data_IF_960268064130
#
_entry.id   IF_960268064130
#
_cell.length_a   1.000
_cell.length_b   1.000
_cell.length_c   1.000
_cell.angle_alpha   90.00
_cell.angle_beta   90.00
_cell.angle_gamma   90.00
#
_symmetry.space_group_name_H-M   'P 1'
#
loop_
_entity.id
_entity.type
_entity.pdbx_description
1 polymer ?
#
# COMPACT_ATOMS: atom_id res chain seq x y z
N UNK A 1 -1.41 2.25 -6.59
CA UNK A 1 -1.65 1.55 -5.15
C UNK A 1 -2.33 2.63 -4.00
N UNK A 2 -2.98 3.38 -4.07
CA UNK A 2 -3.82 4.35 -3.36
C UNK A 2 -5.28 5.01 -3.48
N UNK A 3 -5.26 5.49 -4.90
CA UNK A 3 -6.11 6.06 -5.54
C UNK A 3 -7.39 5.69 -5.03
N UNK A 4 -7.77 3.81 -5.54
CA UNK A 4 -8.64 3.30 -6.09
C UNK A 4 -9.49 4.24 -5.11
N UNK A 5 -9.55 3.61 -3.75
CA UNK A 5 -10.42 3.54 -2.56
C UNK A 5 -10.82 5.34 -2.14
N UNK A 6 -9.70 6.14 -2.78
CA UNK A 6 -10.53 8.00 -2.74
C UNK A 6 -11.15 8.21 -3.79
N UNK A 7 -10.70 7.59 -5.15
CA UNK A 7 -11.68 7.80 -6.62
C UNK A 7 -12.92 6.94 -6.32
N UNK A 8 -13.50 5.88 -5.90
CA UNK A 8 -14.41 5.87 -5.99
C UNK A 8 -15.78 5.50 -4.13
N UNK A 9 -15.09 5.56 -3.66
CA UNK A 9 -15.61 5.70 -2.08
C UNK A 9 -15.03 7.08 -1.30
N UNK A 10 -14.31 7.88 -2.15
CA UNK A 10 -14.02 9.50 -1.27
C UNK A 10 -15.20 10.31 -1.64
N UNK A 11 -15.22 11.32 -0.86
CA UNK A 11 -16.28 12.16 -1.04
C UNK A 11 -15.68 13.49 -1.98
N UNK A 12 -16.18 14.72 -2.26
CA UNK A 12 -16.10 15.63 -3.21
C UNK A 12 -14.72 16.56 -3.08
N UNK A 13 -14.85 16.62 -1.37
CA UNK A 13 -13.63 17.31 -0.78
C UNK A 13 -12.50 16.27 -0.23
N UNK A 14 -12.49 14.72 -0.17
CA UNK A 14 -11.20 14.00 -0.09
C UNK A 14 -10.80 13.65 -1.23
N UNK A 15 -11.28 14.02 -2.86
CA UNK A 15 -11.49 13.29 -4.06
C UNK A 15 -10.40 14.88 -4.58
N UNK A 16 -10.59 16.21 -3.69
CA UNK A 16 -9.83 17.24 -4.46
C UNK A 16 -8.44 17.45 -3.46
N UNK A 17 -8.85 17.39 -2.15
CA UNK A 17 -7.09 17.31 -1.36
C UNK A 17 -6.68 16.61 -1.33
N UNK A 18 -6.68 15.20 -1.49
CA UNK A 18 -5.86 13.89 -1.53
C UNK A 18 -5.73 13.41 -2.54
N UNK A 19 -6.87 13.28 -3.52
CA UNK A 19 -6.30 12.22 -4.91
C UNK A 19 -5.97 12.96 -5.74
N UNK A 20 -6.74 14.69 -6.43
CA UNK A 20 -5.96 15.02 -7.23
C UNK A 20 -4.53 15.24 -7.74
N UNK A 21 -3.90 15.77 -6.44
CA UNK A 21 -2.76 16.01 -6.28
C UNK A 21 -1.68 15.24 -6.97
N UNK A 22 -2.23 14.03 -6.09
CA UNK A 22 -1.53 12.24 -6.54
C UNK A 22 -1.60 11.92 -7.85
N UNK A 23 -2.56 12.21 -8.84
CA UNK A 23 -2.70 12.31 -9.93
C UNK A 23 -2.56 13.11 -11.23
N UNK A 24 -2.67 14.60 -10.23
CA UNK A 24 -0.80 15.36 -11.20
C UNK A 24 0.21 15.26 -11.41
N UNK A 25 1.03 14.07 -10.25
CA UNK A 25 2.22 13.53 -9.94
C UNK A 25 2.75 14.53 -9.06
N UNK A 26 1.72 15.36 -8.23
CA UNK A 26 2.41 16.70 -7.42
C UNK A 26 2.61 16.07 -6.35
N UNK A 27 1.86 15.01 -5.56
CA UNK A 27 1.95 14.45 -4.46
C UNK A 27 2.03 12.79 -3.92
N UNK A 28 2.82 12.32 -3.63
CA UNK A 28 2.78 10.99 -3.61
C UNK A 28 2.31 10.05 -2.47
N UNK A 29 1.12 9.40 -3.16
CA UNK A 29 0.12 8.48 -2.21
C UNK A 29 0.86 7.04 -1.51
N UNK A 30 0.20 6.57 -0.27
CA UNK A 30 0.69 5.47 -0.23
C UNK A 30 -0.38 4.97 0.35
N UNK A 31 -0.79 2.91 0.17
CA UNK A 31 -1.73 2.52 0.82
C UNK A 31 -0.94 1.48 2.22
N UNK A 32 -1.59 1.75 3.49
CA UNK A 32 -0.90 1.06 4.82
C UNK A 32 -1.76 0.25 5.07
N UNK A 33 -1.56 -1.00 4.62
CA UNK A 33 -2.67 -2.32 5.27
C UNK A 33 -2.05 -3.04 5.95
N UNK A 34 -0.72 -3.51 5.74
CA UNK A 34 -0.24 -4.85 6.21
C UNK A 34 0.50 -4.43 7.52
N UNK A 35 0.56 -5.22 8.39
CA UNK A 35 1.10 -5.42 9.89
C UNK A 35 2.24 -5.91 10.02
N UNK A 36 3.12 -6.17 11.47
CA UNK A 36 3.97 -7.04 11.72
C UNK A 36 3.56 -8.62 11.77
N UNK A 37 2.11 -8.34 12.08
CA UNK A 37 1.58 -9.75 12.83
C UNK A 37 0.72 -9.83 11.78
N UNK A 38 0.32 -9.25 11.14
CA UNK A 38 -0.92 -9.35 10.05
C UNK A 38 -0.58 -9.27 8.39
N UNK A 39 -0.03 -9.97 7.45
CA UNK A 39 0.24 -10.14 6.46
C UNK A 39 -1.15 -10.47 5.51
N UNK A 40 -0.89 -12.20 5.31
CA UNK A 40 -2.28 -12.55 4.42
C UNK A 40 -3.62 -12.97 4.77
N UNK A 41 -3.33 -12.67 6.45
CA UNK A 41 -4.84 -12.39 6.73
C UNK A 41 -5.17 -11.04 7.67
N UNK A 42 -5.39 -10.04 6.25
CA UNK A 42 -5.82 -9.04 6.39
C UNK A 42 -7.00 -8.38 7.17
N UNK A 43 -7.39 -9.31 7.53
CA UNK A 43 -8.88 -8.97 8.48
C UNK A 43 -7.83 -8.91 9.87
N UNK A 44 -6.97 -9.60 10.41
CA UNK A 44 -6.39 -9.81 11.71
C UNK A 44 -5.58 -8.49 12.04
N UNK A 45 -5.70 -7.17 11.45
CA UNK A 45 -5.11 -6.04 11.77
C UNK A 45 -5.45 -5.56 13.31
N UNK A 46 -4.25 -4.69 13.88
CA UNK A 46 -4.10 -4.51 15.21
C UNK A 46 -4.48 -3.05 15.39
N UNK A 47 -3.70 -2.35 14.25
CA UNK A 47 -3.88 -1.14 14.12
C UNK A 47 -5.45 -0.18 14.59
N UNK A 48 -5.68 0.39 15.79
CA UNK A 48 -7.02 1.25 16.12
C UNK A 48 -7.25 2.61 15.82
N UNK A 49 -8.36 2.85 15.92
CA UNK A 49 -8.75 3.98 15.60
C UNK A 49 -9.61 4.23 16.64
N UNK A 50 -9.68 4.73 17.51
CA UNK A 50 -10.48 5.01 19.11
C UNK A 50 -11.36 6.11 18.31
N UNK A 51 -12.55 6.13 18.59
CA UNK A 51 -13.47 7.56 18.92
C UNK A 51 -12.63 8.56 19.77
N UNK A 52 -13.03 9.62 20.01
CA UNK A 52 -13.40 10.70 20.62
C UNK A 52 -14.00 12.35 20.27
N UNK A 53 -14.79 11.95 21.19
CA UNK A 53 -15.91 13.18 20.33
C UNK A 53 -16.40 12.51 18.86
N UNK A 54 -16.46 13.51 18.18
CA UNK A 54 -16.66 13.39 16.66
C UNK A 54 -15.52 12.33 16.00
N UNK A 55 -13.96 12.63 16.69
CA UNK A 55 -12.94 12.31 16.16
C UNK A 55 -12.17 10.70 16.31
N UNK A 56 -11.45 10.68 15.80
CA UNK A 56 -10.21 9.53 16.32
C UNK A 56 -8.97 9.23 16.32
N UNK A 57 -8.77 8.95 17.31
CA UNK A 57 -7.01 8.73 17.74
C UNK A 57 -6.18 7.64 17.22
N UNK A 58 -5.68 7.60 16.36
CA UNK A 58 -4.89 6.31 15.55
C UNK A 58 -3.71 5.47 16.25
N UNK A 59 -3.44 4.63 16.44
CA UNK A 59 -2.53 4.16 17.15
C UNK A 59 -2.13 2.59 16.88
N UNK A 60 -1.03 2.57 16.26
CA UNK A 60 -0.54 1.20 15.58
C UNK A 60 0.85 1.24 14.93
N UNK A 61 1.14 0.46 14.01
CA UNK A 61 2.01 0.00 13.29
C UNK A 61 1.57 -0.86 11.76
N UNK A 62 2.63 -0.11 10.85
CA UNK A 62 2.21 -0.53 9.58
C UNK A 62 3.62 -0.40 8.43
N UNK A 63 3.59 -1.75 7.89
CA UNK A 63 5.14 -2.73 8.07
C UNK A 63 4.82 -2.99 6.06
N UNK A 64 6.27 -3.02 5.70
CA UNK A 64 5.94 -3.08 4.37
C UNK A 64 5.51 -2.04 3.35
N UNK A 65 5.34 -0.78 3.85
CA UNK A 65 4.57 0.34 3.15
C UNK A 65 5.32 0.66 1.62
N UNK A 66 4.98 0.68 0.55
CA UNK A 66 5.27 1.14 -0.53
C UNK A 66 5.19 2.52 -0.30
N UNK A 67 5.87 3.64 -0.83
CA UNK A 67 6.33 5.29 -0.67
C UNK A 67 6.47 5.41 0.64
N UNK A 68 6.10 4.88 1.89
CA UNK A 68 5.39 5.31 3.26
C UNK A 68 6.71 5.90 3.73
N UNK A 69 8.37 5.78 3.46
CA UNK A 69 9.04 7.11 3.67
C UNK A 69 8.56 8.57 2.97
N UNK A 70 8.21 8.30 1.54
CA UNK A 70 8.23 10.04 0.97
C UNK A 70 6.64 10.22 0.46
N UNK A 71 5.67 9.38 1.03
CA UNK A 71 4.25 9.72 1.03
C UNK A 71 4.39 10.88 0.91
N UNK A 72 3.20 12.06 0.83
CA UNK A 72 2.54 13.21 1.63
C UNK A 72 1.42 12.73 1.64
N UNK A 73 0.52 11.43 1.63
CA UNK A 73 -0.91 11.48 2.28
C UNK A 73 -0.27 9.75 2.06
N UNK A 74 -2.18 9.25 2.87
CA UNK A 74 -1.20 7.96 3.32
C UNK A 74 -2.52 7.39 3.61
N UNK A 75 -3.76 6.50 2.44
CA UNK A 75 -4.91 5.96 2.69
C UNK A 75 -4.72 4.43 3.76
N UNK A 76 -4.81 4.34 5.19
CA UNK A 76 -4.85 3.48 6.09
C UNK A 76 -6.24 2.46 6.58
N UNK A 77 -5.95 1.30 6.87
CA UNK A 77 -7.16 1.03 7.74
C UNK A 77 -6.57 0.28 9.17
N UNK A 78 -7.80 0.98 9.98
CA UNK A 78 -7.71 0.66 11.26
C UNK A 78 -8.70 -0.23 11.72
N UNK A 79 -8.73 -0.70 12.48
CA UNK A 79 -10.10 -1.24 13.90
C UNK A 79 -10.85 -0.08 14.75
N UNK A 80 -11.79 0.17 13.98
CA UNK A 80 -12.60 1.35 14.85
C UNK A 80 -13.11 0.46 15.54
N UNK A 81 -14.11 -0.62 15.72
CA UNK A 81 -15.12 -1.21 16.36
C UNK A 81 -14.68 -2.73 16.71
N UNK A 82 -13.44 -2.91 17.94
CA UNK A 82 -13.28 -4.32 18.46
C UNK A 82 -14.38 -4.95 18.63
N UNK A 83 -15.78 -5.01 18.76
CA UNK A 83 -16.68 -5.41 19.37
C UNK A 83 -17.21 -6.46 18.06
N UNK A 84 -17.15 -5.81 17.02
CA UNK A 84 -17.72 -6.64 15.79
C UNK A 84 -16.80 -7.84 15.09
N UNK A 85 -17.12 -8.71 14.44
CA UNK A 85 -16.55 -9.93 13.86
C UNK A 85 -15.66 -9.14 13.04
N UNK A 86 -14.38 -9.69 12.82
CA UNK A 86 -12.91 -8.50 12.71
C UNK A 86 -12.82 -7.55 11.24
N UNK A 87 -13.08 -8.40 10.39
CA UNK A 87 -13.69 -7.37 8.90
C UNK A 87 -14.58 -6.55 9.22
N UNK A 88 -15.53 -7.16 9.91
CA UNK A 88 -16.57 -5.79 9.92
C UNK A 88 -16.39 -4.52 11.06
N UNK A 89 -14.91 -5.12 11.64
CA UNK A 89 -14.61 -3.94 12.76
C UNK A 89 -13.48 -2.81 11.76
N UNK A 90 -13.32 -3.03 10.49
CA UNK A 90 -12.39 -2.08 10.09
C UNK A 90 -12.78 -0.97 9.71
N UNK A 91 -12.28 0.07 9.52
CA UNK A 91 -12.64 1.47 8.79
C UNK A 91 -11.25 1.76 7.94
N UNK A 92 -11.32 2.95 6.40
CA UNK A 92 -10.34 3.55 6.17
C UNK A 92 -10.28 4.76 6.48
N UNK A 93 -9.36 5.42 6.23
CA UNK A 93 -9.15 6.84 6.70
C UNK A 93 -7.72 7.11 5.43
N UNK A 94 -7.84 8.24 5.63
CA UNK A 94 -6.46 9.22 4.47
C UNK A 94 -6.24 10.36 5.29
N UNK A 95 -4.52 9.94 5.34
CA UNK A 95 -3.82 11.21 6.69
C UNK A 95 -2.89 11.46 5.44
N UNK A 96 -2.60 13.24 6.18
CA UNK A 96 -1.55 13.76 5.59
C UNK A 96 -0.21 12.64 6.58
N UNK A 97 0.70 12.84 5.92
CA UNK A 97 2.02 12.48 6.29
C UNK A 97 2.73 12.90 7.63
N UNK A 98 2.34 14.10 7.46
CA UNK A 98 2.48 14.94 8.43
C UNK A 98 2.03 15.42 9.51
N UNK A 99 1.01 14.40 9.84
CA UNK A 99 0.32 14.18 11.00
C UNK A 99 1.38 13.96 12.55
N UNK A 100 1.08 14.66 13.56
CA UNK A 100 1.67 14.64 14.39
C UNK A 100 1.48 13.17 15.27
N UNK A 101 2.62 12.90 15.85
CA UNK A 101 2.53 11.22 16.16
C UNK A 101 3.16 10.20 14.91
N UNK A 102 2.86 10.70 13.77
CA UNK A 102 3.23 9.49 12.64
C UNK A 102 4.96 9.53 12.37
N UNK A 103 5.53 8.26 12.46
CA UNK A 103 6.83 7.95 12.46
C UNK A 103 7.27 6.97 11.39
N UNK A 104 8.13 7.37 11.03
CA UNK A 104 8.70 6.25 9.75
C UNK A 104 10.08 6.18 10.67
N UNK A 105 9.57 4.40 10.93
CA UNK A 105 10.34 3.85 12.06
C UNK A 105 11.49 3.26 11.28
N UNK A 106 11.47 2.70 9.91
CA UNK A 106 12.99 2.43 8.90
C UNK A 106 12.58 3.00 7.90
N UNK A 107 13.15 2.65 6.53
CA UNK A 107 13.24 2.56 5.25
C UNK A 107 13.78 0.82 4.84
N UNK A 108 13.14 -0.06 4.63
CA UNK A 108 13.83 -1.09 4.24
C UNK A 108 14.70 -1.21 2.73
N UNK A 109 16.14 -2.24 3.25
CA UNK A 109 16.73 -2.15 2.18
C UNK A 109 16.47 -3.55 1.62
N UNK A 110 15.76 -3.50 0.34
CA UNK A 110 15.44 -4.64 -0.53
C UNK A 110 16.14 -5.52 -1.38
N UNK A 111 16.23 -6.71 -1.65
CA UNK A 111 16.52 -7.62 -1.69
C UNK A 111 16.74 -6.85 -3.68
N UNK A 112 15.56 -7.07 -4.69
CA UNK A 112 14.73 -6.27 -5.39
C UNK A 112 14.25 -5.17 -5.45
N UNK A 113 13.44 -4.61 -6.65
CA UNK A 113 13.16 -3.32 -6.57
C UNK A 113 13.87 -2.15 -5.47
N UNK A 114 14.76 -1.98 -5.63
CA UNK A 114 15.92 -1.25 -4.65
C UNK A 114 15.12 0.10 -4.94
N UNK A 115 15.15 0.73 -6.25
CA UNK A 115 14.58 2.46 -6.23
C UNK A 115 13.22 2.07 -5.55
N UNK A 116 12.78 1.94 -5.11
CA UNK A 116 11.39 1.69 -4.38
C UNK A 116 11.93 1.97 -2.89
N UNK A 117 10.69 3.16 -2.32
CA UNK A 117 10.73 3.34 -1.56
C UNK A 117 10.20 2.37 -0.22
N UNK A 118 10.39 1.72 0.29
CA UNK A 118 9.63 0.64 1.32
C UNK A 118 9.78 0.91 2.60
N UNK A 119 8.64 1.12 3.48
CA UNK A 119 9.14 1.74 5.23
C UNK A 119 8.00 0.94 6.42
N UNK A 120 8.45 0.93 7.39
CA UNK A 120 7.69 1.11 8.27
C UNK A 120 7.14 1.97 8.94
N UNK A 121 6.09 1.91 9.00
CA UNK A 121 5.42 3.41 9.89
C UNK A 121 4.72 3.41 11.78
N UNK A 122 5.03 4.33 12.20
CA UNK A 122 4.24 3.77 13.52
C UNK A 122 3.41 5.18 13.66
N UNK A 123 2.20 5.00 14.42
CA UNK A 123 1.23 6.02 15.02
C UNK A 123 0.94 5.82 16.21
N UNK A 124 1.20 7.24 16.91
CA UNK A 124 1.39 7.13 18.55
C UNK A 124 -0.15 8.16 18.63
N UNK A 125 -0.64 8.10 18.78
CA UNK A 125 -2.16 9.09 19.13
C UNK A 125 -2.34 10.22 18.16
N UNK A 126 -2.51 9.53 16.93
CA UNK A 126 -2.57 10.61 15.67
C UNK A 126 -4.02 10.99 15.95
N UNK A 127 -4.33 12.18 15.85
CA UNK A 127 -5.64 12.67 15.67
C UNK A 127 -5.84 12.39 13.90
N UNK A 128 -7.26 12.52 13.65
CA UNK A 128 -7.65 12.04 12.29
C UNK A 128 -9.15 12.50 12.81
N UNK A 129 -9.56 13.58 11.48
CA UNK A 129 -10.58 14.24 11.95
C UNK A 129 -11.76 13.14 11.04
N UNK A 130 -13.00 13.42 11.32
CA UNK A 130 -13.90 12.50 11.15
C UNK A 130 -13.99 12.37 9.56
N UNK A 131 -13.82 13.78 8.94
CA UNK A 131 -14.35 14.29 7.74
C UNK A 131 -12.98 13.47 6.71
N UNK A 132 -11.87 12.86 7.26
CA UNK A 132 -10.60 11.79 6.97
C UNK A 132 -11.53 10.31 6.64
N UNK A 133 -12.50 9.75 7.23
CA UNK A 133 -13.00 8.61 6.95
C UNK A 133 -13.70 8.47 5.82
N UNK A 134 -13.29 7.30 5.17
CA UNK A 134 -12.97 7.11 3.50
C UNK A 134 -14.51 6.07 3.27
N UNK A 135 -15.88 6.14 2.73
CA UNK A 135 -16.78 5.54 2.06
C UNK A 135 -17.49 5.02 3.60
N UNK A 136 -16.73 5.62 5.03
CA UNK A 136 -17.91 5.15 5.66
C UNK A 136 -17.41 4.27 6.93
N UNK A 137 -18.30 4.25 8.30
CA UNK A 137 -17.57 3.45 9.26
C UNK A 137 -18.03 2.31 9.15
N UNK A 138 -16.64 1.44 9.16
CA UNK A 138 -16.40 0.16 9.08
C UNK A 138 -16.93 -0.63 8.19
N UNK A 139 -16.58 0.02 7.48
CA UNK A 139 -16.69 -0.11 5.47
C UNK A 139 -15.59 -0.30 4.95
N UNK A 140 -14.01 -0.15 5.86
CA UNK A 140 -12.57 -0.45 5.84
C UNK A 140 -12.61 -1.71 4.56
N UNK A 141 -12.64 -2.78 5.66
CA UNK A 141 -12.36 -3.97 4.60
C UNK A 141 -13.15 -4.27 3.19
N UNK A 142 -14.12 -3.93 2.97
CA UNK A 142 -14.94 -3.85 1.53
C UNK A 142 -14.15 -2.99 0.46
N UNK A 143 -13.47 -1.78 1.07
CA UNK A 143 -13.05 -0.95 0.20
C UNK A 143 -11.23 -1.63 0.09
N UNK A 144 -10.70 -2.04 0.94
CA UNK A 144 -9.80 -2.20 0.95
C UNK A 144 -9.47 -3.72 -0.43
N UNK A 145 -10.42 -4.81 -0.27
CA UNK A 145 -10.97 -5.85 -1.09
C UNK A 145 -11.25 -4.88 -2.54
N UNK A 146 -11.98 -4.49 -2.61
CA UNK A 146 -12.06 -3.62 -4.29
C UNK A 146 -10.80 -2.94 -4.55
N UNK A 147 -9.98 -2.49 -3.86
CA UNK A 147 -8.38 -2.07 -4.24
C UNK A 147 -7.65 -2.97 -4.62
N UNK A 148 -7.66 -4.66 -3.66
CA UNK A 148 -6.51 -5.15 -4.28
C UNK A 148 -7.14 -6.12 -5.03
N UNK A 149 -8.69 -6.52 -5.79
CA UNK A 149 -8.71 -6.98 -6.85
C UNK A 149 -8.63 -6.24 -7.66
N UNK A 150 -8.36 -4.64 -7.96
CA UNK A 150 -8.19 -3.58 -9.19
C UNK A 150 -6.24 -3.91 -9.33
N UNK A 151 -6.01 -4.03 -7.90
CA UNK A 151 -4.37 -4.22 -8.26
C UNK A 151 -3.37 -5.50 -8.58
N UNK A 152 -4.02 -6.63 -8.40
CA UNK A 152 -3.68 -7.73 -8.88
C UNK A 152 -3.60 -8.06 -10.04
N UNK A 153 -4.78 -8.06 -11.34
CA UNK A 153 -4.05 -7.71 -12.91
C UNK A 153 -3.16 -6.88 -13.04
N UNK A 154 -2.85 -5.41 -12.48
CA UNK A 154 -1.64 -4.57 -13.03
C UNK A 154 -0.37 -5.21 -12.27
N UNK A 155 0.02 -5.55 -11.07
CA UNK A 155 0.98 -6.52 -10.53
C UNK A 155 0.91 -7.48 -11.61
N UNK A 156 0.25 -8.34 -11.93
CA UNK A 156 0.45 -9.27 -13.19
C UNK A 156 0.81 -9.31 -14.92
N UNK A 157 0.52 -8.22 -14.67
CA UNK A 157 1.10 -7.11 -16.07
C UNK A 157 2.43 -6.65 -15.86
N UNK A 158 2.55 -6.53 -14.75
CA UNK A 158 4.06 -5.40 -15.10
C UNK A 158 5.02 -6.54 -14.73
N UNK A 159 4.65 -8.41 -13.63
CA UNK A 159 5.93 -9.27 -13.40
C UNK A 159 5.73 -9.67 -15.46
N UNK A 160 4.81 -10.06 -16.19
CA UNK A 160 4.31 -10.55 -17.42
C UNK A 160 5.86 -9.97 -17.88
N UNK A 161 5.90 -8.20 -18.24
CA UNK A 161 6.58 -7.37 -18.65
C UNK A 161 8.48 -8.19 -18.21
N UNK A 162 8.50 -7.85 -16.84
CA UNK A 162 9.78 -8.41 -16.65
C UNK A 162 10.44 -9.41 -17.15
N UNK A 163 9.55 -10.90 -17.13
CA UNK A 163 9.54 -12.27 -17.47
C UNK A 163 10.14 -12.10 -19.14
N UNK A 164 9.17 -11.63 -19.93
CA UNK A 164 9.47 -11.47 -21.25
C UNK A 164 10.62 -10.75 -21.67
N UNK A 165 10.65 -9.58 -20.65
CA UNK A 165 12.28 -9.00 -21.11
C UNK A 165 13.77 -10.45 -21.00
N UNK A 166 13.65 -10.46 -19.35
CA UNK A 166 14.38 -12.09 -19.17
C UNK A 166 14.42 -13.02 -20.30
N UNK A 167 13.41 -13.40 -20.68
CA UNK A 167 13.34 -14.69 -21.74
C UNK A 167 14.19 -13.84 -23.22
N UNK A 168 13.75 -12.69 -23.82
CA UNK A 168 14.16 -12.20 -24.71
C UNK A 168 15.85 -11.94 -24.61
N UNK A 169 16.39 -11.86 -23.68
CA UNK A 169 17.26 -11.62 -23.44
C UNK A 169 18.25 -13.08 -23.23
N UNK A 170 17.69 -13.96 -22.69
CA UNK A 170 18.49 -14.98 -22.51
C UNK A 170 18.43 -15.84 -23.81
N UNK A 171 17.03 -16.03 -24.36
CA UNK A 171 17.32 -16.52 -25.79
C UNK A 171 17.75 -15.89 -26.71
N UNK A 172 17.75 -14.35 -26.99
CA UNK A 172 18.29 -13.25 -27.77
C UNK A 172 20.48 -13.68 -27.80
N UNK A 173 20.77 -13.90 -26.58
CA UNK A 173 22.18 -13.85 -26.33
C UNK A 173 22.40 -15.45 -27.38
N UNK A 174 22.57 -14.87 -28.40
CA UNK A 174 23.55 -16.08 -29.24
C UNK A 174 25.10 -15.56 -28.40
N UNK A 175 25.69 -16.44 -27.51
CA UNK A 175 27.07 -16.10 -27.34
C UNK A 175 28.10 -16.45 -28.27
N UNK A 176 28.63 -15.90 -28.61
CA UNK A 176 30.07 -15.60 -29.73
C UNK A 176 31.06 -16.73 -28.43
N UNK A 177 31.05 -17.90 -29.34
CA UNK A 177 31.22 -19.04 -28.33
C UNK A 177 30.52 -20.05 -27.29
N UNK A 178 29.05 -20.34 -28.19
CA UNK A 178 28.36 -21.33 -27.45
C UNK A 178 28.87 -22.90 -28.73
N UNK A 179 29.49 -22.64 -29.04
CA UNK A 179 29.97 -23.86 -30.43
C UNK A 179 29.83 -25.50 -29.24
N UNK A 180 28.96 -25.68 -29.37
CA UNK A 180 28.92 -27.12 -29.76
C UNK A 180 29.32 -27.53 -31.19
N UNK A 181 30.06 -27.10 -31.50
CA UNK A 181 30.84 -27.84 -32.32
C UNK A 181 31.90 -28.90 -31.96
N UNK A 182 30.72 -30.51 -32.20
CA UNK A 182 31.41 -31.84 -32.39
C UNK A 182 32.64 -31.77 -32.92
N UNK A 183 33.63 -31.84 -33.00
CA UNK A 183 34.95 -32.26 -33.40
C UNK A 183 35.67 -32.97 -32.21
N UNK A 184 35.13 -34.18 -32.55
CA UNK A 184 35.47 -35.50 -32.01
C UNK A 184 35.95 -36.29 -33.13
N UNK A 185 36.91 -35.18 -33.44
CA UNK A 185 37.87 -36.56 -34.56
C UNK A 185 39.18 -37.66 -33.59
N UNK A 186 38.58 -39.06 -33.44
CA UNK A 186 39.04 -40.26 -33.58
C UNK A 186 39.35 -40.94 -34.63
#
# INVERSE_FOLDING_TARGET
>A
MYSAPLAYFGNSVQKKEFLRPVLLGEKVGALALTEPQAGSDAGSIKTRARREGRDFILSGEKRFITNGGVADYLFLLAVTDPSKPARSAISGFVIPRNSKGLEVVKAYSLLGMRGANVAHLRFRDVDVPRENLVGGLNRGFSIILDELDRERPAVAAGMMGIARSSFEQASGTHLPGSSWTSDQTL
#
